data_IF_599414283076
#
_entry.id   IF_599414283076
#
_cell.length_a   1.000
_cell.length_b   1.000
_cell.length_c   1.000
_cell.angle_alpha   90.00
_cell.angle_beta   90.00
_cell.angle_gamma   90.00
#
_symmetry.space_group_name_H-M   'P 1'
#
loop_
_entity.id
_entity.type
_entity.pdbx_description
1 polymer ?
#
# COMPACT_ATOMS: atom_id res chain seq x y z
N UNK A 1 4.35 -4.98 7.12
CA UNK A 1 3.22 -4.46 7.52
C UNK A 1 2.12 -3.85 6.49
N UNK A 2 0.86 -4.07 6.13
CA UNK A 2 0.55 -3.16 4.77
C UNK A 2 -0.24 -2.87 5.22
N UNK A 3 -0.50 -1.71 4.91
CA UNK A 3 -1.99 0.16 5.45
C UNK A 3 -2.46 -0.21 4.53
N UNK A 4 -3.92 -0.26 4.51
CA UNK A 4 -5.05 -0.36 3.28
C UNK A 4 -6.02 1.17 4.20
N UNK A 5 -6.23 1.86 3.27
CA UNK A 5 -7.20 2.94 3.63
C UNK A 5 -8.22 3.40 2.93
N UNK A 6 -9.94 3.55 3.31
CA UNK A 6 -11.04 3.80 2.75
C UNK A 6 -11.60 5.25 3.21
N UNK A 7 -11.70 5.99 2.05
CA UNK A 7 -11.87 7.20 1.95
C UNK A 7 -13.30 7.47 1.24
N UNK A 8 -14.19 8.37 2.37
CA UNK A 8 -15.90 8.27 1.86
C UNK A 8 -16.24 9.68 2.50
N UNK A 9 -17.01 10.33 2.52
CA UNK A 9 -17.42 11.15 3.46
C UNK A 9 -18.64 10.92 4.08
N UNK A 10 -19.39 9.82 3.79
CA UNK A 10 -20.20 9.05 4.44
C UNK A 10 -19.69 7.50 5.35
N UNK A 11 -19.74 8.46 6.86
CA UNK A 11 -19.09 7.25 8.21
C UNK A 11 -20.09 6.53 8.21
N UNK A 12 -21.18 6.44 8.04
CA UNK A 12 -21.88 4.66 8.33
C UNK A 12 -21.08 3.60 7.23
N UNK A 13 -21.26 3.90 6.04
CA UNK A 13 -20.42 3.45 4.90
C UNK A 13 -19.28 3.06 5.03
N UNK A 14 -18.14 4.04 6.00
CA UNK A 14 -16.80 3.80 6.44
C UNK A 14 -16.64 2.43 7.36
N UNK A 15 -17.35 2.72 8.46
CA UNK A 15 -17.74 1.71 9.27
C UNK A 15 -18.14 0.06 8.41
N UNK A 16 -19.18 0.07 7.62
CA UNK A 16 -19.37 -0.84 6.96
C UNK A 16 -18.62 -1.43 6.29
N UNK A 17 -17.62 -0.84 5.43
CA UNK A 17 -16.73 -1.73 4.41
C UNK A 17 -15.23 -1.26 5.01
N UNK A 18 -15.34 -1.06 5.97
CA UNK A 18 -13.68 -1.67 7.01
C UNK A 18 -14.02 -2.87 7.69
N UNK A 19 -15.83 -3.06 8.03
CA UNK A 19 -15.92 -4.53 8.95
C UNK A 19 -15.87 -5.41 7.76
N UNK A 20 -16.67 -4.99 6.40
CA UNK A 20 -16.37 -6.06 5.52
C UNK A 20 -14.85 -6.67 4.96
N UNK A 21 -14.12 -5.23 4.49
CA UNK A 21 -12.72 -5.70 4.23
C UNK A 21 -12.48 -6.58 5.68
N UNK A 22 -12.20 -6.26 6.53
CA UNK A 22 -11.48 -7.01 7.85
C UNK A 22 -11.90 -8.34 8.01
N UNK A 23 -13.40 -8.41 7.31
CA UNK A 23 -13.46 -9.86 7.24
C UNK A 23 -13.48 -10.68 6.30
N UNK A 24 -12.67 -10.09 5.65
CA UNK A 24 -12.36 -10.73 3.99
C UNK A 24 -10.73 -12.14 4.60
N UNK A 25 -11.33 -12.81 3.91
CA UNK A 25 -9.91 -14.60 4.19
C UNK A 25 -8.62 -13.44 3.73
N UNK A 26 -8.60 -12.81 2.84
CA UNK A 26 -7.15 -12.30 2.54
C UNK A 26 -6.57 -11.31 3.35
N UNK A 27 -7.66 -10.49 4.31
CA UNK A 27 -6.93 -9.37 5.57
C UNK A 27 -6.42 -10.68 6.47
N UNK A 28 -5.21 -10.37 6.65
CA UNK A 28 -4.40 -11.17 7.58
C UNK A 28 -3.60 -10.00 8.44
N UNK A 29 -3.72 -10.56 9.89
CA UNK A 29 -2.64 -10.22 11.04
C UNK A 29 -1.72 -9.30 10.31
N UNK A 30 -0.87 -9.33 9.58
CA UNK A 30 -0.26 -7.94 9.37
C UNK A 30 -0.45 -6.94 8.38
N UNK A 31 -1.75 -6.76 8.09
CA UNK A 31 -2.59 -5.78 7.58
C UNK A 31 -3.48 -4.68 8.65
N UNK A 32 -3.27 -3.42 8.68
CA UNK A 32 -4.21 -2.70 9.20
C UNK A 32 -5.08 -1.79 8.45
N UNK A 33 -5.89 -1.39 8.56
CA UNK A 33 -7.09 -0.50 7.73
C UNK A 33 -7.44 0.78 8.37
N UNK A 34 -7.04 2.24 7.89
CA UNK A 34 -7.89 3.06 8.50
C UNK A 34 -8.88 4.08 7.52
N UNK A 35 -9.43 4.91 8.14
CA UNK A 35 -10.69 5.08 7.58
C UNK A 35 -10.56 6.37 7.75
N UNK A 36 -10.69 7.59 6.46
CA UNK A 36 -10.95 8.69 6.54
C UNK A 36 -12.11 9.67 5.49
N UNK A 37 -12.57 10.67 6.53
CA UNK A 37 -14.06 10.83 5.86
C UNK A 37 -13.76 12.12 4.82
N UNK A 38 -12.96 11.85 3.98
CA UNK A 38 -12.69 12.59 2.95
C UNK A 38 -11.19 13.09 1.95
N UNK A 39 -10.79 13.21 1.26
CA UNK A 39 -9.60 13.37 0.26
C UNK A 39 -8.58 14.40 1.09
N UNK A 40 -9.31 15.14 1.52
CA UNK A 40 -7.99 16.26 2.10
C UNK A 40 -7.64 15.99 3.30
N UNK A 41 -8.59 15.45 4.39
CA UNK A 41 -8.00 14.86 5.48
C UNK A 41 -7.17 13.21 5.33
N UNK A 42 -7.21 12.21 4.48
CA UNK A 42 -6.34 11.50 4.16
C UNK A 42 -5.22 12.19 3.52
N UNK A 43 -4.93 12.64 2.25
CA UNK A 43 -3.38 13.59 2.04
C UNK A 43 -2.37 14.16 3.34
N UNK A 44 -3.60 14.90 4.17
CA UNK A 44 -2.41 15.37 5.75
C UNK A 44 -1.83 14.25 5.93
N UNK A 45 -2.37 13.19 6.22
CA UNK A 45 -2.03 12.08 6.85
C UNK A 45 -0.72 11.67 5.78
N UNK A 46 -0.03 10.37 6.53
CA UNK A 46 0.95 10.04 5.64
C UNK A 46 0.41 9.23 4.72
N UNK A 47 -0.14 9.76 3.95
CA UNK A 47 -0.72 8.90 2.52
C UNK A 47 -0.02 8.36 1.63
N UNK A 48 1.28 8.64 1.82
CA UNK A 48 2.18 7.88 0.74
C UNK A 48 2.43 6.65 1.19
N UNK A 49 2.57 5.68 2.34
CA UNK A 49 2.78 4.47 3.69
C UNK A 49 1.59 3.72 2.93
N UNK A 50 0.53 4.05 2.19
CA UNK A 50 -0.70 2.74 2.08
C UNK A 50 -0.07 2.04 0.82
N UNK A 51 -0.54 0.88 0.63
CA UNK A 51 -0.38 -0.14 -0.15
C UNK A 51 -1.87 -0.03 -1.02
N UNK A 52 -2.73 -0.05 -0.50
CA UNK A 52 -4.27 -0.39 -1.02
C UNK A 52 -5.15 1.23 -0.38
N UNK A 53 -5.85 1.96 -1.81
CA UNK A 53 -6.20 2.82 -0.77
C UNK A 53 -7.74 2.92 -1.74
N UNK A 54 -8.89 2.56 -1.06
CA UNK A 54 -10.24 2.84 -1.89
C UNK A 54 -10.99 3.81 -1.39
N UNK A 55 -10.71 4.38 -2.86
CA UNK A 55 -11.31 5.74 -3.27
C UNK A 55 -13.14 6.10 -3.42
N UNK A 56 -14.43 6.92 -2.52
CA UNK A 56 -14.53 7.62 -2.85
C UNK A 56 -15.14 8.43 -4.00
N UNK A 57 -15.68 7.90 -4.96
CA UNK A 57 -15.85 9.24 -6.57
C UNK A 57 -16.27 10.49 -6.10
N UNK A 58 -16.86 10.22 -4.89
CA UNK A 58 -17.80 11.48 -4.69
C UNK A 58 -17.68 11.86 -3.48
N UNK A 59 -17.08 12.65 -2.53
CA UNK A 59 -16.76 13.77 -1.45
C UNK A 59 -17.05 14.88 -1.38
N UNK A 60 -17.72 15.36 -0.90
CA UNK A 60 -17.91 16.46 -0.36
C UNK A 60 -16.22 17.53 -0.13
N UNK A 61 -15.71 18.71 -0.99
CA UNK A 61 -14.71 19.10 -1.42
C UNK A 61 -13.78 18.41 -2.29
N UNK A 62 -13.01 17.91 -1.97
CA UNK A 62 -12.11 16.98 -2.97
C UNK A 62 -12.44 16.12 -3.57
N UNK A 63 -12.80 15.42 -4.51
CA UNK A 63 -13.09 14.34 -5.48
C UNK A 63 -12.19 12.76 -5.00
N UNK A 64 -12.58 12.33 -5.54
CA UNK A 64 -11.73 10.96 -5.52
C UNK A 64 -10.50 10.85 -6.49
N UNK A 65 -11.04 11.63 -7.57
CA UNK A 65 -10.21 11.28 -8.60
C UNK A 65 -8.71 12.43 -8.41
N UNK A 66 -8.86 13.32 -7.68
CA UNK A 66 -8.53 14.38 -7.25
C UNK A 66 -7.21 14.24 -6.13
N UNK A 67 -7.76 13.31 -5.44
CA UNK A 67 -7.20 12.66 -4.44
C UNK A 67 -6.03 11.98 -5.02
N UNK A 68 -6.78 10.89 -5.98
CA UNK A 68 -5.71 9.85 -6.25
C UNK A 68 -4.94 9.82 -7.63
N UNK A 69 -4.94 11.41 -8.20
CA UNK A 69 -4.17 12.16 -8.75
C UNK A 69 -2.72 12.52 -7.83
N UNK A 70 -3.23 13.22 -6.93
CA UNK A 70 -2.01 13.82 -5.85
C UNK A 70 -1.70 12.71 -5.58
N UNK A 71 -2.02 11.63 -4.83
CA UNK A 71 -1.59 10.34 -4.16
C UNK A 71 -0.35 10.05 -5.10
N UNK A 72 -0.87 9.45 -6.62
CA UNK A 72 -0.17 8.96 -7.29
C UNK A 72 1.47 9.80 -7.79
N UNK A 73 1.60 11.13 -7.27
CA UNK A 73 2.57 11.64 -7.31
C UNK A 73 3.60 11.64 -6.96
N UNK A 74 3.47 10.91 -5.12
CA UNK A 74 4.06 10.36 -3.75
C UNK A 74 3.74 9.10 -3.90
N UNK A 75 3.29 8.48 -4.53
CA UNK A 75 2.89 7.09 -4.59
C UNK A 75 2.64 6.12 -6.03
N UNK A 76 3.84 6.06 -6.47
CA UNK A 76 3.53 5.46 -7.65
C UNK A 76 3.01 3.70 -7.79
N UNK A 77 3.00 2.99 -6.48
CA UNK A 77 3.29 1.61 -6.87
C UNK A 77 1.29 1.37 -5.94
N UNK A 78 0.77 2.48 -5.29
CA UNK A 78 -0.37 2.07 -4.31
C UNK A 78 -1.18 1.16 -5.13
N UNK A 79 -2.05 0.34 -4.83
CA UNK A 79 -3.14 -0.18 -5.68
C UNK A 79 -4.50 1.29 -5.28
N UNK A 80 -5.01 1.45 -6.10
CA UNK A 80 -5.95 2.29 -6.06
C UNK A 80 -7.93 1.86 -6.56
N UNK A 81 -8.26 1.33 -5.58
CA UNK A 81 -9.60 1.06 -5.91
C UNK A 81 -10.84 2.57 -5.69
N UNK A 82 -11.59 2.81 -6.94
CA UNK A 82 -12.59 3.77 -7.39
C UNK A 82 -13.79 2.53 -6.41
N UNK A 83 -14.75 3.71 -5.54
CA UNK A 83 -15.72 3.00 -4.95
C UNK A 83 -17.07 4.27 -5.99
N UNK A 84 -18.59 4.25 -6.02
CA UNK A 84 -19.25 4.99 -6.40
C UNK A 84 -20.65 4.19 -6.50
N UNK A 85 -21.43 5.17 -5.81
CA UNK A 85 -23.30 4.58 -5.99
C UNK A 85 -23.45 4.37 -7.17
N UNK A 86 -23.13 5.77 -8.54
CA UNK A 86 -23.84 6.29 -9.49
C UNK A 86 -22.52 6.50 -10.81
N UNK A 87 -21.28 6.57 -10.56
CA UNK A 87 -20.46 7.58 -11.07
C UNK A 87 -19.61 6.23 -12.35
N UNK A 88 -20.27 6.13 -13.58
CA UNK A 88 -19.94 5.04 -14.55
C UNK A 88 -18.28 5.81 -15.04
N UNK A 89 -16.99 5.16 -14.69
CA UNK A 89 -15.63 5.24 -15.14
C UNK A 89 -15.72 6.46 -16.55
N UNK A 90 -14.97 7.48 -16.42
CA UNK A 90 -14.57 8.38 -17.35
C UNK A 90 -13.03 8.07 -18.09
N UNK A 91 -12.61 8.24 -19.38
CA UNK A 91 -11.37 8.29 -19.78
C UNK A 91 -10.21 8.93 -18.99
N UNK A 92 -10.60 10.31 -18.76
CA UNK A 92 -9.62 10.85 -17.48
C UNK A 92 -9.26 10.05 -16.01
N UNK A 93 -10.37 9.27 -15.67
CA UNK A 93 -10.00 8.79 -14.45
C UNK A 93 -8.66 7.49 -14.66
N UNK A 94 -8.88 7.00 -15.89
CA UNK A 94 -7.72 6.11 -16.54
C UNK A 94 -6.04 6.45 -16.32
N UNK A 95 -5.87 7.75 -15.92
CA UNK A 95 -5.01 8.56 -15.83
C UNK A 95 -4.21 8.07 -14.56
N UNK A 96 -4.89 7.82 -13.75
CA UNK A 96 -4.35 7.51 -12.33
C UNK A 96 -4.16 6.20 -12.48
N UNK A 97 -4.36 5.12 -12.81
CA UNK A 97 -4.49 3.75 -13.25
C UNK A 97 -4.87 3.05 -12.19
N UNK A 98 -6.43 3.46 -12.01
CA UNK A 98 -6.92 2.55 -11.08
C UNK A 98 -7.06 0.74 -11.61
N UNK A 99 -6.57 0.31 -9.73
CA UNK A 99 -6.90 -1.26 -10.76
C UNK A 99 -8.15 -1.91 -10.64
N UNK A 100 -9.06 -1.37 -10.00
CA UNK A 100 -10.41 -1.97 -9.92
C UNK A 100 -11.61 -0.18 -9.89
N UNK A 101 -12.93 -0.56 -10.11
CA UNK A 101 -13.79 0.52 -10.02
C UNK A 101 -14.82 -0.55 -9.19
N UNK A 102 -15.32 -0.09 -8.34
CA UNK A 102 -16.52 -1.11 -7.54
C UNK A 102 -18.22 0.28 -7.37
N UNK A 103 -18.98 -1.00 -7.19
CA UNK A 103 -20.42 -0.18 -6.95
C UNK A 103 -20.74 0.08 -5.30
N UNK A 104 -20.88 0.92 -4.87
CA UNK A 104 -21.55 0.91 -3.42
C UNK A 104 -22.80 0.22 -3.66
N UNK A 105 -23.69 -0.06 -4.58
CA UNK A 105 -24.62 -0.95 -4.78
C UNK A 105 -24.50 -2.39 -4.64
N UNK A 106 -23.27 -2.74 -5.27
CA UNK A 106 -23.08 -4.35 -5.31
C UNK A 106 -23.46 -5.28 -3.99
N UNK A 107 -24.40 -6.47 -4.25
CA UNK A 107 -24.33 -7.19 -3.70
C UNK A 107 -23.16 -7.59 -2.56
N UNK A 108 -23.15 -7.80 -1.30
CA UNK A 108 -22.26 -8.08 -0.51
C UNK A 108 -21.23 -9.42 -0.74
N UNK A 109 -22.03 -10.41 -1.40
CA UNK A 109 -21.16 -11.36 -2.16
C UNK A 109 -19.89 -10.89 -2.89
N UNK A 110 -20.69 -9.97 -3.94
CA UNK A 110 -20.25 -9.59 -5.18
C UNK A 110 -18.93 -8.50 -4.28
N UNK A 111 -19.08 -7.52 -3.33
CA UNK A 111 -18.37 -6.75 -3.33
C UNK A 111 -17.09 -7.37 -1.98
N UNK A 112 -17.48 -8.64 -1.37
CA UNK A 112 -16.45 -9.24 -0.37
C UNK A 112 -15.25 -10.19 -1.77
N UNK A 113 -15.90 -10.49 -2.93
CA UNK A 113 -15.12 -10.68 -3.95
C UNK A 113 -14.26 -9.92 -4.65
N UNK A 114 -14.66 -8.68 -4.72
CA UNK A 114 -13.87 -7.66 -5.65
C UNK A 114 -12.71 -7.12 -4.30
N UNK A 115 -13.44 -7.13 -2.86
CA UNK A 115 -11.99 -6.58 -1.72
C UNK A 115 -11.02 -7.58 -1.61
N UNK A 116 -11.63 -9.10 -1.75
CA UNK A 116 -10.39 -9.99 -1.92
C UNK A 116 -9.80 -10.16 -2.83
N UNK A 117 -9.57 -9.71 -3.96
CA UNK A 117 -9.28 -9.60 -5.01
C UNK A 117 -8.26 -8.55 -5.12
N UNK A 118 -8.77 -7.15 -4.62
CA UNK A 118 -7.64 -6.10 -4.24
C UNK A 118 -6.59 -6.47 -3.25
N UNK A 119 -6.84 -6.78 -1.48
CA UNK A 119 -6.27 -7.52 -0.83
C UNK A 119 -5.44 -8.26 -1.91
N UNK A 120 -6.04 -9.33 -2.38
CA UNK A 120 -4.52 -10.18 -3.20
C UNK A 120 -3.75 -9.59 -3.96
N UNK A 121 -4.00 -8.69 -5.15
CA UNK A 121 -3.19 -7.93 -5.88
C UNK A 121 -2.08 -7.07 -4.85
N UNK A 122 -3.08 -6.42 -3.96
CA UNK A 122 -1.87 -5.53 -3.38
C UNK A 122 -0.93 -6.81 -2.50
N UNK A 123 -1.18 -7.61 -1.89
CA UNK A 123 -0.20 -8.88 -1.43
C UNK A 123 1.07 -8.76 -2.58
N UNK A 124 0.28 -9.12 -3.66
CA UNK A 124 0.96 -9.56 -4.59
C UNK A 124 2.22 -8.43 -5.01
N UNK A 125 1.80 -7.07 -5.34
CA UNK A 125 2.76 -6.23 -5.63
C UNK A 125 3.58 -6.02 -4.57
N UNK A 126 3.53 -6.39 -3.01
CA UNK A 126 3.69 -5.83 -1.62
C UNK A 126 5.36 -7.21 -1.80
N UNK A 127 4.60 -8.36 -2.15
CA UNK A 127 5.30 -9.53 -1.85
C UNK A 127 5.91 -9.74 -2.79
N UNK A 128 5.85 -9.25 -4.32
CA UNK A 128 7.02 -9.51 -5.90
C UNK A 128 7.70 -8.64 -5.58
N UNK A 129 7.42 -7.54 -4.82
CA UNK A 129 8.61 -6.22 -4.85
C UNK A 129 9.91 -6.38 -4.37
N UNK A 130 10.81 -6.56 -5.23
CA UNK A 130 12.37 -6.32 -4.74
C UNK A 130 13.24 -5.50 -4.89
N UNK A 131 14.22 -5.09 -4.49
CA UNK A 131 15.22 -3.96 -4.40
C UNK A 131 16.79 -4.68 -4.64
N UNK A 132 17.60 -3.92 -5.19
CA UNK A 132 18.50 -4.75 -5.30
C UNK A 132 20.14 -3.90 -4.65
N UNK A 133 20.42 -4.36 -4.01
CA UNK A 133 21.52 -4.12 -3.23
C UNK A 133 23.13 -4.62 -3.47
N UNK A 134 24.44 -4.26 -3.54
CA UNK A 134 25.75 -4.42 -3.73
C UNK A 134 26.30 -4.80 -2.43
N UNK A 135 26.43 -5.77 -1.91
CA UNK A 135 27.36 -6.41 -1.11
C UNK A 135 28.37 -7.36 -1.59
N UNK A 136 29.76 -7.29 -0.91
CA UNK A 136 30.90 -7.83 -1.42
C UNK A 136 31.33 -8.01 -2.99
N UNK A 137 30.83 -7.06 -3.21
CA UNK A 137 31.00 -6.92 -5.04
C UNK A 137 30.10 -7.99 -5.82
N UNK A 138 28.82 -8.27 -4.80
CA UNK A 138 27.81 -9.42 -5.66
C UNK A 138 26.69 -8.31 -5.71
N UNK A 139 25.76 -8.40 -6.74
CA UNK A 139 24.73 -7.63 -6.71
C UNK A 139 23.03 -8.47 -6.34
N UNK A 140 22.87 -8.06 -5.63
CA UNK A 140 21.57 -8.88 -4.27
C UNK A 140 20.31 -8.63 -5.38
N UNK A 141 19.25 -9.87 -5.34
CA UNK A 141 17.86 -9.34 -5.44
C UNK A 141 17.60 -9.52 -4.48
N UNK A 142 16.34 -8.55 -3.62
CA UNK A 142 15.86 -9.06 -2.52
C UNK A 142 14.78 -8.43 -2.13
N UNK A 143 14.03 -9.68 -2.02
CA UNK A 143 12.65 -9.22 -1.85
C UNK A 143 12.18 -8.43 -0.63
N UNK A 144 11.24 -7.43 -1.08
CA UNK A 144 11.03 -6.27 0.01
C UNK A 144 10.78 -7.02 1.37
N UNK A 145 9.79 -7.83 1.39
CA UNK A 145 9.16 -9.25 2.49
C UNK A 145 10.20 -9.38 3.34
N UNK A 146 11.32 -9.64 2.96
CA UNK A 146 12.21 -10.53 3.65
C UNK A 146 13.30 -9.74 4.03
N UNK A 147 13.41 -8.12 3.99
CA UNK A 147 14.05 -7.32 4.67
C UNK A 147 13.26 -7.12 6.18
N UNK A 148 14.35 -7.18 7.28
CA UNK A 148 13.64 -7.02 8.78
C UNK A 148 13.75 -5.98 9.14
N UNK A 149 14.89 -5.46 8.96
CA UNK A 149 15.51 -4.04 8.66
C UNK A 149 16.58 -3.65 8.43
N UNK A 150 16.73 -2.34 7.96
CA UNK A 150 17.75 -1.37 7.46
C UNK A 150 18.69 -0.82 8.80
N UNK A 151 19.98 -1.02 8.85
CA UNK A 151 20.99 0.28 10.06
C UNK A 151 21.75 1.03 9.20
N UNK A 152 21.60 2.03 10.02
CA UNK A 152 23.10 3.25 9.41
C UNK A 152 24.43 2.36 9.61
N UNK A 153 25.28 2.21 8.68
CA UNK A 153 26.65 1.60 8.86
C UNK A 153 27.60 3.14 8.60
N UNK A 154 28.74 2.58 8.89
CA UNK A 154 30.21 4.04 8.59
C UNK A 154 29.93 3.94 7.53
N UNK A 155 29.76 3.27 6.59
CA UNK A 155 29.37 3.47 5.08
C UNK A 155 28.36 3.11 4.32
N UNK A 156 27.35 3.52 3.90
CA UNK A 156 25.94 2.99 3.56
C UNK A 156 25.24 2.54 4.37
N UNK A 157 24.87 1.62 4.60
CA UNK A 157 23.71 0.51 5.06
C UNK A 157 23.64 -0.62 5.73
N UNK A 158 23.17 -1.24 6.17
CA UNK A 158 23.49 -2.81 6.47
C UNK A 158 21.97 -3.13 6.46
N UNK A 159 21.90 -4.33 5.15
CA UNK A 159 19.92 -5.15 5.22
C UNK A 159 20.40 -6.13 5.92
N UNK A 160 19.32 -6.38 7.02
CA UNK A 160 19.55 -7.79 7.58
C UNK A 160 17.73 -8.25 6.86
N UNK A 161 18.64 -9.45 6.63
CA UNK A 161 17.13 -10.38 5.22
C UNK A 161 17.02 -11.41 6.39
N UNK A 162 15.12 -12.08 6.21
CA UNK A 162 15.36 -13.25 6.49
C UNK A 162 16.08 -13.90 5.49
N UNK A 163 16.98 -15.33 5.97
CA UNK A 163 17.52 -15.99 5.68
C UNK A 163 16.77 -17.55 5.99
N UNK A 164 16.26 -18.17 4.86
CA UNK A 164 15.09 -19.44 5.68
C UNK A 164 16.56 -20.38 5.67
N UNK A 165 18.05 -20.10 5.48
CA UNK A 165 18.95 -21.64 5.69
C UNK A 165 19.41 -21.26 6.76
N UNK A 166 19.34 -20.28 7.61
CA UNK A 166 20.52 -20.22 8.88
C UNK A 166 19.26 -20.40 9.87
N UNK A 167 20.08 -21.11 10.49
CA UNK A 167 19.37 -21.69 12.25
C UNK A 167 18.74 -20.66 12.90
N UNK A 168 19.93 -19.58 13.09
CA UNK A 168 19.76 -18.08 13.77
C UNK A 168 19.60 -16.81 13.24
N UNK A 169 18.73 -15.98 13.57
CA UNK A 169 19.40 -15.00 12.82
C UNK A 169 18.95 -14.53 11.19
N UNK A 170 18.74 -13.61 10.78
CA UNK A 170 18.75 -12.99 9.12
C UNK A 170 20.22 -13.01 8.76
N UNK A 171 20.45 -13.13 7.88
CA UNK A 171 21.76 -11.96 6.87
C UNK A 171 21.98 -10.86 6.81
N UNK A 172 23.02 -10.58 6.98
CA UNK A 172 23.14 -9.07 6.99
C UNK A 172 24.15 -8.86 5.42
N UNK A 173 23.68 -8.14 4.62
CA UNK A 173 24.46 -7.62 3.78
C UNK A 173 25.02 -5.93 3.85
N UNK A 174 25.88 -5.58 3.85
CA UNK A 174 26.46 -4.29 3.57
C UNK A 174 25.91 -3.64 2.11
N UNK A 175 25.50 -2.54 1.97
CA UNK A 175 25.06 -1.62 1.04
C UNK A 175 25.65 -0.34 0.90
N UNK A 176 26.15 -0.01 -0.47
CA UNK A 176 27.08 1.37 -0.31
C UNK A 176 25.50 2.43 -0.60
N UNK A 177 24.17 2.38 -0.67
CA UNK A 177 23.12 3.12 -0.23
C UNK A 177 23.15 3.65 1.17
N UNK A 178 22.81 4.91 1.04
CA UNK A 178 22.30 5.40 2.40
C UNK A 178 21.23 5.17 2.91
N UNK A 179 20.67 5.16 4.03
CA UNK A 179 19.77 5.30 4.59
C UNK A 179 18.22 6.08 4.13
N UNK A 180 18.58 7.29 3.95
CA UNK A 180 17.89 8.29 3.44
C UNK A 180 16.88 7.34 2.21
N UNK A 181 18.03 7.22 1.32
CA UNK A 181 17.52 6.10 -0.08
C UNK A 181 17.11 4.90 0.00
N UNK A 182 17.19 4.10 0.99
CA UNK A 182 16.49 3.25 1.08
C UNK A 182 14.99 3.19 2.00
N UNK A 183 14.94 4.81 2.51
CA UNK A 183 13.38 4.82 3.30
C UNK A 183 12.58 5.34 1.85
N UNK A 184 13.31 6.12 1.30
CA UNK A 184 12.54 6.74 0.01
C UNK A 184 12.23 5.74 -0.85
N UNK A 185 12.68 4.32 -1.13
CA UNK A 185 12.40 3.22 -1.80
C UNK A 185 11.12 2.27 -1.06
N UNK A 186 10.78 2.47 -0.07
CA UNK A 186 10.49 0.90 0.77
C UNK A 186 9.79 1.81 1.76
N UNK A 187 9.06 2.93 1.89
CA UNK A 187 8.37 3.77 2.84
C UNK A 187 6.49 3.40 1.98
N UNK A 188 6.89 3.65 1.10
CA UNK A 188 5.23 3.32 0.45
C UNK A 188 4.92 1.38 0.85
N UNK A 189 6.41 0.87 1.01
CA UNK A 189 6.06 -0.83 1.69
C UNK A 189 5.60 -1.01 3.05
N UNK A 190 6.12 0.47 3.92
CA UNK A 190 5.76 0.01 5.30
C UNK A 190 6.59 0.39 6.41
N UNK A 191 8.08 0.40 5.64
CA UNK A 191 9.28 1.15 6.13
C UNK A 191 9.16 2.26 7.05
N UNK A 192 9.62 2.06 8.18
CA UNK A 192 9.56 3.77 8.84
C UNK A 192 10.41 3.27 10.24
N UNK A 193 11.20 4.82 10.08
CA UNK A 193 11.93 5.25 11.42
C UNK A 193 12.07 4.50 12.38
N UNK A 194 12.86 4.08 13.34
CA UNK A 194 12.74 3.41 14.67
C UNK A 194 13.65 4.64 15.28
#
# INVERSE_FOLDING_TARGET
>A
MIKVAIVDDNEVFLCEMKRTLEACVEFTADMVCDIYSGGSHFLQADSGSYQLVILDMQMEGRSGYETARILRETNKSVVIAFISGVILPKPEHFIVQPYRYLLKSAEQEEMCRNLEELLRETKRRCYDETVEAASDGKAWRIPVRNILYIAKAKRGSLLTVEDQSAAEGGKILQSNERLESWYAQLHAQGFEYA
#
